data_IF_210622524154
#
_entry.id   IF_210622524154
#
_cell.length_a   1.000
_cell.length_b   1.000
_cell.length_c   1.000
_cell.angle_alpha   90.00
_cell.angle_beta   90.00
_cell.angle_gamma   90.00
#
_symmetry.space_group_name_H-M   'P 1'
#
loop_
_entity.id
_entity.type
_entity.pdbx_description
1 polymer ?
#
# COMPACT_ATOMS: atom_id res chain seq x y z
N UNK A 1 12.15 28.09 6.79
CA UNK A 1 11.79 27.16 5.44
C UNK A 1 11.58 25.84 5.95
N UNK A 2 10.55 25.53 5.67
CA UNK A 2 10.31 24.13 5.53
C UNK A 2 10.82 22.77 4.80
N UNK A 3 11.39 22.00 5.86
CA UNK A 3 12.13 20.76 5.16
C UNK A 3 10.56 19.79 4.66
N UNK A 4 11.20 19.49 3.71
CA UNK A 4 10.36 18.53 3.10
C UNK A 4 11.03 17.44 3.37
N UNK A 5 10.17 16.24 4.15
CA UNK A 5 10.35 14.82 4.55
C UNK A 5 10.36 14.17 3.12
N UNK A 6 11.11 12.87 2.67
CA UNK A 6 11.07 12.07 1.76
C UNK A 6 10.91 10.29 2.29
N UNK A 7 9.66 9.79 1.86
CA UNK A 7 9.20 9.06 1.96
C UNK A 7 9.29 7.76 1.29
N UNK A 8 10.03 6.63 1.35
CA UNK A 8 9.56 5.38 0.45
C UNK A 8 8.64 4.75 0.41
N UNK A 9 7.99 4.41 -0.24
CA UNK A 9 6.73 3.32 0.30
C UNK A 9 6.85 2.01 -1.34
N UNK A 10 6.48 0.87 -0.87
CA UNK A 10 6.32 0.00 -2.12
C UNK A 10 5.13 0.22 -2.91
N UNK A 11 5.36 -0.23 -3.87
CA UNK A 11 4.46 -0.08 -5.19
C UNK A 11 4.15 1.13 -5.86
N UNK A 12 2.68 1.08 -7.02
CA UNK A 12 3.00 1.82 -7.60
C UNK A 12 2.48 3.53 -6.71
N UNK A 13 1.92 4.71 -7.82
CA UNK A 13 1.71 5.72 -7.37
C UNK A 13 0.05 5.58 -7.21
N UNK A 14 -0.44 5.86 -6.40
CA UNK A 14 -2.02 5.44 -5.49
C UNK A 14 -2.17 4.68 -4.70
N UNK A 15 -0.93 3.87 -4.61
CA UNK A 15 -0.94 2.31 -3.61
C UNK A 15 -1.18 3.10 -2.10
N UNK A 16 -1.70 2.20 -1.29
CA UNK A 16 -2.86 2.19 0.17
C UNK A 16 -1.01 3.07 0.65
N UNK A 17 0.12 2.42 0.56
CA UNK A 17 1.35 3.00 1.69
C UNK A 17 1.31 4.34 1.40
N UNK A 18 1.46 4.52 -0.04
CA UNK A 18 1.53 6.07 -0.32
C UNK A 18 0.31 6.99 0.44
N UNK A 19 -0.80 6.74 -0.15
CA UNK A 19 -2.11 7.68 0.58
C UNK A 19 -1.79 7.66 2.06
N UNK A 20 -1.38 6.45 2.50
CA UNK A 20 -0.85 6.49 4.42
C UNK A 20 -0.46 7.41 4.93
N UNK A 21 0.95 7.39 4.11
CA UNK A 21 1.81 8.72 4.10
C UNK A 21 1.44 9.72 3.95
N UNK A 22 0.82 9.98 2.85
CA UNK A 22 0.43 11.26 2.48
C UNK A 22 -0.65 12.05 3.76
N UNK A 23 -1.85 11.17 4.50
CA UNK A 23 -2.26 11.77 4.99
C UNK A 23 -2.02 11.60 6.84
N UNK A 24 -0.95 10.90 7.01
CA UNK A 24 -0.43 11.12 8.46
C UNK A 24 1.42 11.55 8.64
N UNK A 25 1.95 11.93 7.88
CA UNK A 25 2.49 12.79 7.80
C UNK A 25 2.44 14.26 7.78
N UNK A 26 3.17 15.34 8.68
CA UNK A 26 2.98 16.30 8.64
C UNK A 26 3.58 17.23 7.61
N UNK A 27 3.13 18.52 7.35
CA UNK A 27 4.25 19.32 6.15
C UNK A 27 3.95 18.63 5.03
N UNK A 28 4.83 19.49 3.94
CA UNK A 28 5.68 18.48 2.74
C UNK A 28 6.04 17.78 2.81
N UNK A 29 5.76 16.66 1.96
CA UNK A 29 6.55 14.88 1.72
C UNK A 29 6.60 14.82 0.52
N UNK A 30 7.24 14.26 -0.40
CA UNK A 30 7.66 13.34 -1.26
C UNK A 30 7.90 12.07 -1.39
N UNK A 31 6.91 11.85 -1.65
CA UNK A 31 6.52 10.52 -1.88
C UNK A 31 7.38 9.24 -3.02
N UNK A 32 8.32 8.23 -2.78
CA UNK A 32 9.21 7.53 -3.84
C UNK A 32 9.17 6.03 -3.48
N UNK A 33 7.91 5.65 -4.88
CA UNK A 33 7.70 4.32 -5.02
C UNK A 33 9.01 3.64 -4.96
N UNK A 34 8.96 2.08 -4.97
CA UNK A 34 9.92 1.38 -5.04
C UNK A 34 9.26 0.17 -5.36
N UNK A 35 10.40 -0.89 -5.72
CA UNK A 35 9.41 -2.29 -6.24
C UNK A 35 9.56 -3.55 -5.04
N UNK A 36 10.16 -3.10 -4.19
CA UNK A 36 10.23 -4.13 -3.27
C UNK A 36 10.39 -3.48 -1.95
N UNK A 37 10.22 -4.07 -0.48
CA UNK A 37 9.98 -3.57 0.65
C UNK A 37 11.75 -3.62 1.02
N UNK A 38 12.54 -4.74 0.65
CA UNK A 38 14.22 -4.48 0.70
C UNK A 38 14.34 -2.76 0.16
N UNK A 39 13.92 -2.38 -1.67
CA UNK A 39 13.91 -1.00 -1.28
C UNK A 39 13.92 0.11 -0.48
N UNK A 40 12.80 0.03 -0.69
CA UNK A 40 12.38 1.07 0.47
C UNK A 40 12.95 1.03 1.81
N UNK A 41 13.63 -0.01 2.14
CA UNK A 41 14.35 0.16 3.61
C UNK A 41 15.81 0.58 3.27
N UNK A 42 16.49 0.13 1.63
CA UNK A 42 17.27 0.52 1.35
C UNK A 42 17.29 2.17 1.61
N UNK A 43 16.50 3.10 0.75
CA UNK A 43 16.53 3.99 0.30
C UNK A 43 16.63 4.70 1.57
N UNK A 44 16.11 4.50 2.70
CA UNK A 44 16.56 5.48 4.13
C UNK A 44 17.73 5.15 4.80
N UNK A 45 17.95 3.71 4.68
CA UNK A 45 19.33 3.61 5.24
C UNK A 45 20.47 4.21 4.40
N UNK A 46 20.96 4.64 2.91
CA UNK A 46 21.33 5.09 2.40
C UNK A 46 21.09 6.99 2.41
N UNK A 47 20.34 6.94 2.89
CA UNK A 47 19.98 8.26 3.22
C UNK A 47 19.11 9.00 2.17
N UNK A 48 18.54 8.12 1.13
CA UNK A 48 17.74 9.12 -0.38
C UNK A 48 16.96 9.31 0.59
N UNK A 49 16.02 8.55 1.38
CA UNK A 49 14.50 9.61 1.99
C UNK A 49 14.72 9.19 3.76
N UNK A 50 14.22 10.08 4.17
CA UNK A 50 14.15 10.15 5.36
C UNK A 50 13.43 9.34 6.32
N UNK A 51 12.29 8.34 5.82
CA UNK A 51 11.14 7.20 6.35
C UNK A 51 11.20 6.48 5.49
N UNK A 52 11.02 5.17 5.74
CA UNK A 52 10.59 4.09 5.08
C UNK A 52 9.03 4.15 5.76
N UNK A 53 7.84 3.86 4.82
CA UNK A 53 6.64 3.28 5.28
C UNK A 53 6.41 2.00 4.80
N UNK A 54 5.99 0.64 5.51
CA UNK A 54 6.07 -0.65 5.39
C UNK A 54 4.57 -1.22 6.12
N UNK A 55 3.88 -1.70 5.28
CA UNK A 55 2.72 -2.25 5.74
C UNK A 55 2.90 -3.75 6.92
N UNK A 56 2.46 -3.74 7.55
CA UNK A 56 3.08 -4.53 8.56
C UNK A 56 1.94 -5.54 9.04
N UNK A 57 0.66 -5.37 9.05
CA UNK A 57 -0.63 -6.23 9.16
C UNK A 57 -1.69 -5.91 8.47
N UNK A 58 -2.29 -6.34 7.81
CA UNK A 58 -3.63 -6.30 7.04
C UNK A 58 -4.80 -6.89 7.97
N UNK A 59 -5.86 -6.72 8.44
CA UNK A 59 -7.04 -6.78 9.24
C UNK A 59 -7.40 -8.46 8.72
N UNK A 60 -7.62 -8.53 7.23
CA UNK A 60 -8.10 -9.78 6.44
C UNK A 60 -6.79 -10.99 6.71
N UNK A 61 -5.75 -10.69 5.72
CA UNK A 61 -4.80 -11.47 5.51
C UNK A 61 -3.67 -11.39 6.79
N UNK A 62 -3.90 -10.95 7.57
CA UNK A 62 -2.89 -10.69 9.01
C UNK A 62 -1.74 -10.05 8.76
N UNK A 63 -0.19 -10.82 9.15
CA UNK A 63 1.04 -10.26 9.02
C UNK A 63 1.80 -10.53 8.03
N UNK A 64 2.36 -8.74 7.27
CA UNK A 64 3.22 -9.36 6.68
C UNK A 64 4.37 -9.81 6.79
N UNK A 65 5.03 -10.60 6.31
CA UNK A 65 5.98 -11.22 6.93
C UNK A 65 7.72 -10.82 6.34
N UNK A 66 7.30 -10.50 4.82
CA UNK A 66 8.31 -9.61 4.36
C UNK A 66 8.70 -8.50 4.51
N UNK A 67 7.71 -7.68 4.97
CA UNK A 67 8.21 -6.08 5.73
C UNK A 67 8.89 -6.37 7.25
N UNK A 68 8.75 -7.43 8.07
CA UNK A 68 9.23 -7.86 9.12
C UNK A 68 10.82 -8.17 8.76
N UNK A 69 11.05 -9.12 7.83
CA UNK A 69 12.14 -9.55 7.45
C UNK A 69 12.86 -8.49 7.21
N UNK A 70 12.48 -7.35 6.09
CA UNK A 70 13.02 -6.30 5.84
C UNK A 70 13.81 -5.85 6.82
N UNK A 71 12.77 -4.93 7.36
CA UNK A 71 13.34 -4.07 8.61
C UNK A 71 14.16 -4.81 9.99
N UNK A 72 13.91 -6.34 10.28
CA UNK A 72 14.73 -7.18 10.88
C UNK A 72 16.50 -7.25 10.36
N UNK A 73 16.57 -7.20 8.81
CA UNK A 73 17.60 -7.34 8.55
C UNK A 73 18.33 -6.31 8.12
N UNK A 74 17.79 -5.22 8.55
CA UNK A 74 18.31 -3.35 8.65
C UNK A 74 18.86 -2.64 9.65
N UNK A 75 19.42 -1.60 9.46
CA UNK A 75 19.68 -1.13 11.36
C UNK A 75 18.76 0.45 11.49
N UNK A 76 17.45 0.17 10.57
CA UNK A 76 16.12 0.67 10.68
C UNK A 76 15.84 0.41 11.99
N UNK A 77 15.33 1.59 12.82
CA UNK A 77 14.04 1.43 13.68
C UNK A 77 12.72 2.00 13.54
N UNK A 78 11.65 1.25 14.10
CA UNK A 78 10.32 1.52 14.34
C UNK A 78 9.87 2.92 14.96
N UNK A 79 9.60 3.91 14.15
CA UNK A 79 9.81 5.24 14.73
C UNK A 79 8.36 5.79 15.22
N UNK A 80 6.95 4.94 14.16
CA UNK A 80 5.98 5.23 15.00
C UNK A 80 4.83 4.13 13.30
N UNK A 81 3.42 4.23 13.92
CA UNK A 81 2.80 3.07 13.50
C UNK A 81 1.40 4.22 12.88
N UNK A 82 0.82 3.76 11.51
CA UNK A 82 0.06 4.54 10.85
C UNK A 82 -1.22 2.83 11.09
N UNK A 83 -2.59 3.74 11.21
CA UNK A 83 -3.52 2.85 10.91
C UNK A 83 -4.43 3.54 9.69
N UNK A 84 -4.26 2.85 8.61
CA UNK A 84 -5.13 3.27 7.23
C UNK A 84 -6.39 2.56 6.80
N UNK A 85 -7.55 2.81 7.08
CA UNK A 85 -8.66 2.13 6.40
C UNK A 85 -8.12 2.10 4.91
N UNK A 86 -8.53 0.73 4.27
CA UNK A 86 -8.40 -0.01 3.10
C UNK A 86 -10.05 0.08 2.52
N UNK A 87 -10.30 1.07 1.41
CA UNK A 87 -11.72 1.09 1.20
C UNK A 87 -11.27 0.81 -0.49
N UNK A 88 -11.72 -0.31 -1.13
CA UNK A 88 -11.19 -0.62 -2.78
C UNK A 88 -12.52 -0.08 -3.21
N UNK A 89 -12.41 0.70 -4.87
CA UNK A 89 -13.40 1.34 -5.00
C UNK A 89 -13.27 0.56 -6.71
N UNK A 90 -14.63 -0.21 -7.11
CA UNK A 90 -14.88 -0.49 -8.37
C UNK A 90 -15.03 0.63 -9.54
N UNK A 91 -14.32 0.31 -10.57
CA UNK A 91 -13.93 1.49 -11.58
C UNK A 91 -13.91 0.78 -12.67
N UNK A 92 -14.99 1.66 -13.42
CA UNK A 92 -15.24 1.41 -15.01
C UNK A 92 -16.02 2.16 -15.62
N UNK A 93 -16.22 2.08 -16.75
CA UNK A 93 -17.36 2.82 -17.72
C UNK A 93 -18.72 2.39 -17.76
N UNK A 94 -19.39 2.95 -17.55
CA UNK A 94 -21.06 2.66 -16.86
C UNK A 94 -21.25 2.35 -15.73
N UNK A 95 -22.48 1.88 -15.53
CA UNK A 95 -23.21 1.39 -14.14
C UNK A 95 -22.58 -0.03 -13.48
N UNK A 96 -23.30 -0.17 -12.56
CA UNK A 96 -22.81 -1.81 -11.81
C UNK A 96 -23.46 -2.47 -12.63
N UNK A 97 -24.81 -2.39 -13.40
CA UNK A 97 -25.09 -3.04 -14.16
C UNK A 97 -24.60 -3.87 -15.47
N UNK A 98 -23.78 -2.59 -15.98
CA UNK A 98 -22.87 -3.11 -17.28
C UNK A 98 -21.53 -3.89 -17.00
N UNK A 99 -21.26 -3.98 -15.63
CA UNK A 99 -20.09 -4.97 -15.49
C UNK A 99 -20.06 -6.50 -15.80
N UNK A 100 -19.31 -7.00 -16.09
CA UNK A 100 -19.24 -8.28 -16.70
C UNK A 100 -18.10 -8.84 -16.07
N UNK A 101 -16.88 -8.18 -16.20
CA UNK A 101 -15.49 -8.93 -15.64
C UNK A 101 -15.00 -7.93 -14.91
N UNK A 102 -14.45 -8.32 -13.61
CA UNK A 102 -13.77 -7.09 -12.94
C UNK A 102 -12.27 -7.79 -12.79
N UNK A 103 -10.94 -7.14 -12.75
CA UNK A 103 -9.97 -7.23 -13.27
C UNK A 103 -8.95 -6.75 -11.65
N UNK A 104 -8.47 -7.77 -10.77
CA UNK A 104 -7.77 -7.46 -9.90
C UNK A 104 -6.59 -7.81 -9.34
N UNK A 105 -5.59 -7.45 -8.37
CA UNK A 105 -4.86 -8.29 -7.93
C UNK A 105 -5.63 -9.68 -6.91
N UNK A 106 -5.12 -10.95 -7.13
CA UNK A 106 -6.14 -11.62 -6.35
C UNK A 106 -6.38 -11.44 -4.72
N UNK A 107 -5.20 -10.47 -3.86
CA UNK A 107 -5.43 -10.22 -3.02
C UNK A 107 -6.73 -9.29 -2.71
N UNK A 108 -6.77 -8.29 -3.33
CA UNK A 108 -7.71 -7.12 -3.68
C UNK A 108 -9.40 -7.74 -4.16
N UNK A 109 -9.11 -8.77 -5.12
CA UNK A 109 -10.68 -9.87 -4.83
C UNK A 109 -10.85 -10.59 -4.16
N UNK A 110 -10.11 -11.51 -3.36
CA UNK A 110 -10.37 -11.95 -1.98
C UNK A 110 -10.99 -11.12 -1.16
N UNK A 111 -10.34 -9.93 -1.27
CA UNK A 111 -11.18 -9.20 0.37
C UNK A 111 -12.19 -8.39 -0.19
N UNK A 112 -13.21 -8.56 -1.35
CA UNK A 112 -13.89 -8.06 -2.05
C UNK A 112 -15.24 -8.82 -2.48
N UNK A 113 -14.95 -9.98 -1.66
CA UNK A 113 -15.38 -11.76 -2.08
C UNK A 113 -16.90 -11.64 -2.18
N UNK A 114 -16.88 -10.65 -0.90
CA UNK A 114 -18.97 -10.73 -0.65
C UNK A 114 -19.39 -9.60 -1.68
N UNK A 115 -19.28 -8.95 -1.49
CA UNK A 115 -19.39 -7.57 -2.71
C UNK A 115 -19.59 -8.31 -4.01
N UNK A 116 -18.29 -9.34 -4.89
CA UNK A 116 -18.69 -9.27 -5.97
C UNK A 116 -19.27 -10.68 -6.18
N UNK A 117 -19.38 -11.45 -5.03
CA UNK A 117 -20.65 -12.35 -5.03
C UNK A 117 -22.05 -12.15 -5.38
N UNK A 118 -22.28 -10.92 -4.41
CA UNK A 118 -23.68 -10.19 -4.70
C UNK A 118 -24.15 -9.81 -5.96
N UNK A 119 -23.05 -9.92 -7.47
CA UNK A 119 -23.54 -9.71 -8.16
C UNK A 119 -23.15 -10.61 -9.44
N UNK A 120 -22.35 -11.43 -8.98
CA UNK A 120 -22.00 -12.64 -9.85
C UNK A 120 -21.44 -12.43 -11.20
N UNK A 121 -20.38 -11.50 -10.65
CA UNK A 121 -19.75 -10.82 -11.68
C UNK A 121 -18.22 -12.43 -11.57
N UNK A 122 -17.62 -12.25 -13.17
CA UNK A 122 -16.41 -12.84 -12.93
C UNK A 122 -15.10 -11.97 -12.61
N UNK A 123 -14.51 -12.80 -12.14
CA UNK A 123 -13.12 -12.33 -11.61
C UNK A 123 -12.01 -12.99 -12.14
N UNK A 124 -10.71 -11.84 -12.60
CA UNK A 124 -9.48 -12.10 -13.47
C UNK A 124 -8.33 -11.99 -12.51
N UNK A 125 -7.41 -12.54 -11.99
CA UNK A 125 -6.80 -12.12 -11.47
C UNK A 125 -5.50 -11.23 -12.19
N UNK A 126 -4.87 -10.41 -12.02
CA UNK A 126 -3.75 -9.46 -12.57
C UNK A 126 -2.90 -9.36 -12.03
#
# INVERSE_FOLDING_TARGET
>A
MSIMNKISFQGENGAYSQSAAQKNFHGEIETISCSTFKQVIEHTEGEKTNYSILPIENSIEGTVGESYDALYSSNLYAVGEIYHKIEHCLIGNGSLEDVDTVYSHPQALGQCRNFLQNYSYKTVPT
#
